data_IF_062320659933
#
_entry.id   IF_062320659933
#
_cell.length_a   1.000
_cell.length_b   1.000
_cell.length_c   1.000
_cell.angle_alpha   90.00
_cell.angle_beta   90.00
_cell.angle_gamma   90.00
#
_symmetry.space_group_name_H-M   'P 1'
#
loop_
_entity.id
_entity.type
_entity.pdbx_description
1 polymer ?
#
# COMPACT_ATOMS: atom_id res chain seq x y z
N UNK A 1 22.32 -20.43 -36.24
CA UNK A 1 21.67 -21.74 -35.84
C UNK A 1 20.86 -20.73 -34.79
N UNK A 2 19.48 -21.03 -34.53
CA UNK A 2 18.81 -21.13 -33.48
C UNK A 2 17.79 -22.15 -33.19
N UNK A 3 18.03 -22.97 -32.83
CA UNK A 3 17.18 -24.33 -32.79
C UNK A 3 17.91 -24.90 -31.57
N UNK A 4 17.38 -24.99 -30.37
CA UNK A 4 17.56 -25.73 -29.22
C UNK A 4 16.64 -25.51 -28.23
N UNK A 5 15.31 -24.40 -28.08
CA UNK A 5 14.46 -24.18 -27.37
C UNK A 5 13.27 -25.03 -27.14
N UNK A 6 13.73 -26.21 -26.83
CA UNK A 6 12.72 -27.09 -26.52
C UNK A 6 12.96 -27.90 -24.62
N UNK A 7 13.96 -27.97 -24.30
CA UNK A 7 14.37 -28.34 -23.04
C UNK A 7 14.99 -27.54 -22.02
N UNK A 8 14.92 -26.05 -22.08
CA UNK A 8 15.72 -25.36 -21.09
C UNK A 8 14.18 -24.80 -20.41
N UNK A 9 13.62 -24.86 -19.20
CA UNK A 9 12.11 -24.24 -18.77
C UNK A 9 12.74 -22.77 -18.42
N UNK A 10 12.51 -21.63 -19.43
CA UNK A 10 12.60 -20.64 -19.37
C UNK A 10 11.22 -19.52 -18.42
N UNK A 11 11.89 -18.60 -17.86
CA UNK A 11 11.08 -17.48 -17.17
C UNK A 11 11.06 -16.38 -18.03
N UNK A 12 10.33 -16.01 -18.51
CA UNK A 12 10.56 -14.32 -19.24
C UNK A 12 10.07 -13.28 -17.98
N UNK A 13 10.24 -12.76 -18.55
CA UNK A 13 9.81 -11.17 -17.26
C UNK A 13 8.99 -10.24 -18.04
N UNK A 14 7.78 -11.03 -18.87
CA UNK A 14 6.92 -10.93 -19.97
C UNK A 14 5.88 -9.65 -19.20
N UNK A 15 5.93 -9.73 -17.58
CA UNK A 15 4.80 -8.90 -17.10
C UNK A 15 5.53 -7.62 -17.50
N UNK A 16 4.48 -6.48 -18.11
CA UNK A 16 5.04 -5.07 -18.35
C UNK A 16 5.02 -4.22 -17.10
N UNK A 17 4.67 -5.10 -16.20
CA UNK A 17 4.79 -4.41 -14.81
C UNK A 17 6.33 -4.31 -14.19
N UNK A 18 6.86 -5.28 -14.56
CA UNK A 18 8.61 -5.09 -13.82
C UNK A 18 9.27 -4.04 -15.01
N UNK A 19 8.86 -4.01 -15.66
CA UNK A 19 9.67 -2.24 -16.64
C UNK A 19 9.01 -1.01 -16.10
N UNK A 20 8.20 -0.96 -15.42
CA UNK A 20 7.87 0.51 -14.61
C UNK A 20 8.77 0.82 -14.23
N UNK A 21 9.30 2.20 -14.80
CA UNK A 21 10.08 3.67 -14.36
C UNK A 21 10.20 3.06 -12.81
N UNK A 22 11.95 2.61 -12.37
CA UNK A 22 12.15 2.87 -11.02
C UNK A 22 12.38 1.05 -10.84
N UNK A 23 11.72 0.33 -11.09
CA UNK A 23 12.06 -1.14 -11.08
C UNK A 23 13.56 -1.55 -11.38
N UNK A 24 14.62 -2.49 -10.62
CA UNK A 24 15.97 -2.93 -10.94
C UNK A 24 15.68 -4.63 -10.45
N UNK A 25 16.13 -5.00 -11.24
CA UNK A 25 16.18 -6.57 -11.27
C UNK A 25 17.63 -7.08 -10.84
N UNK A 26 17.75 -7.91 -9.91
CA UNK A 26 19.10 -8.26 -9.75
C UNK A 26 19.12 -10.27 -9.40
N UNK A 27 19.67 -11.13 -10.93
CA UNK A 27 20.71 -10.29 -11.91
C UNK A 27 20.19 -9.89 -12.85
N UNK A 28 20.91 -8.90 -13.65
CA UNK A 28 20.22 -8.01 -14.79
C UNK A 28 20.47 -9.34 -15.88
N UNK A 29 18.91 -9.71 -16.49
CA UNK A 29 19.09 -10.98 -17.47
C UNK A 29 17.78 -10.91 -17.85
N UNK A 30 17.68 -11.16 -18.97
CA UNK A 30 16.77 -11.17 -20.29
C UNK A 30 15.76 -12.54 -20.01
N UNK A 31 16.20 -13.55 -19.93
CA UNK A 31 15.74 -15.09 -19.25
C UNK A 31 16.29 -15.68 -18.04
N UNK A 32 15.80 -16.23 -17.36
CA UNK A 32 16.05 -17.28 -16.21
C UNK A 32 15.60 -18.40 -16.18
N UNK A 33 16.60 -19.25 -15.87
CA UNK A 33 16.73 -20.66 -15.75
C UNK A 33 15.57 -21.07 -15.21
N UNK A 34 15.56 -22.25 -14.88
CA UNK A 34 14.54 -23.21 -13.74
C UNK A 34 15.59 -23.21 -12.72
N UNK A 35 15.28 -22.86 -11.12
CA UNK A 35 15.50 -22.62 -9.95
C UNK A 35 16.50 -21.48 -9.81
N UNK A 36 16.53 -20.70 -10.52
CA UNK A 36 17.13 -19.35 -11.17
C UNK A 36 15.99 -18.49 -9.59
N UNK A 37 16.68 -17.18 -9.33
CA UNK A 37 16.37 -16.45 -7.92
C UNK A 37 16.41 -15.14 -8.50
N UNK A 38 15.46 -14.10 -8.37
CA UNK A 38 15.37 -12.88 -8.97
C UNK A 38 14.51 -11.95 -7.98
N UNK A 39 15.63 -11.28 -7.48
CA UNK A 39 15.50 -9.67 -6.34
C UNK A 39 14.92 -8.37 -7.33
N UNK A 40 14.19 -8.21 -7.31
CA UNK A 40 13.70 -6.88 -7.56
C UNK A 40 13.66 -6.00 -6.44
N UNK A 41 14.48 -4.75 -7.09
CA UNK A 41 14.96 -3.73 -5.88
C UNK A 41 13.94 -2.44 -6.59
N UNK A 42 14.39 -0.94 -5.91
CA UNK A 42 13.59 0.24 -6.80
C UNK A 42 14.98 1.14 -6.90
N UNK A 43 14.77 2.20 -7.72
CA UNK A 43 16.28 3.12 -7.35
C UNK A 43 15.60 3.98 -6.20
N UNK A 44 16.69 4.44 -5.94
CA UNK A 44 16.72 5.65 -4.64
C UNK A 44 15.58 6.67 -5.18
N UNK A 45 14.59 7.02 -3.89
CA UNK A 45 13.35 7.92 -4.10
C UNK A 45 12.24 7.23 -4.40
N UNK A 46 12.07 5.99 -4.70
CA UNK A 46 11.16 4.96 -4.79
C UNK A 46 10.81 4.38 -3.58
N UNK A 47 9.64 3.59 -3.27
CA UNK A 47 9.58 2.22 -2.12
C UNK A 47 8.79 1.31 -3.41
N UNK A 48 9.55 0.22 -2.57
CA UNK A 48 8.95 -0.86 -3.33
C UNK A 48 7.80 -1.69 -2.47
N UNK A 49 7.20 -2.38 -3.17
CA UNK A 49 5.74 -2.49 -3.12
C UNK A 49 5.72 -4.26 -3.82
N UNK A 50 5.03 -5.31 -3.16
CA UNK A 50 4.99 -6.55 -3.66
C UNK A 50 6.13 -7.53 -2.94
N UNK A 51 6.26 -8.89 -3.83
CA UNK A 51 7.08 -9.54 -3.45
C UNK A 51 8.41 -9.16 -4.30
N UNK A 52 9.48 -8.84 -3.41
CA UNK A 52 10.88 -8.66 -3.52
C UNK A 52 11.62 -9.58 -4.09
N UNK A 53 11.26 -10.69 -4.08
CA UNK A 53 11.74 -12.22 -4.60
C UNK A 53 11.30 -12.76 -5.22
N UNK A 54 11.68 -13.34 -6.41
CA UNK A 54 10.86 -14.16 -7.15
C UNK A 54 11.89 -15.60 -8.07
N UNK A 55 11.76 -17.06 -7.97
CA UNK A 55 11.73 -18.27 -8.44
C UNK A 55 11.19 -18.38 -9.85
N UNK A 56 12.44 -18.87 -10.32
CA UNK A 56 11.77 -19.41 -12.15
C UNK A 56 11.89 -21.10 -11.49
N UNK A 57 10.98 -21.48 -11.56
CA UNK A 57 10.08 -23.32 -11.18
C UNK A 57 9.22 -23.96 -12.16
N UNK A 58 9.99 -24.70 -12.79
CA UNK A 58 9.30 -25.48 -14.07
C UNK A 58 8.85 -24.33 -15.35
N UNK A 59 9.67 -23.47 -15.36
CA UNK A 59 9.10 -22.06 -16.56
C UNK A 59 8.21 -21.16 -16.10
N UNK A 60 7.83 -21.06 -14.82
CA UNK A 60 6.59 -20.24 -14.29
C UNK A 60 7.78 -19.47 -13.30
N UNK A 61 7.32 -17.95 -13.05
CA UNK A 61 7.11 -17.33 -11.50
C UNK A 61 6.76 -18.12 -10.36
N UNK A 62 7.15 -18.07 -9.08
CA UNK A 62 6.61 -18.36 -7.89
C UNK A 62 5.54 -17.29 -7.87
N UNK A 63 4.39 -18.10 -7.29
CA UNK A 63 3.06 -17.08 -7.04
C UNK A 63 3.50 -15.49 -6.27
N UNK A 64 2.71 -15.00 -6.52
CA UNK A 64 2.92 -13.76 -5.47
C UNK A 64 2.47 -12.31 -6.38
N UNK A 65 2.52 -11.70 -5.75
CA UNK A 65 2.38 -10.10 -6.62
C UNK A 65 3.50 -9.31 -7.08
N UNK A 66 3.32 -9.22 -8.36
CA UNK A 66 4.65 -8.54 -8.68
C UNK A 66 5.16 -6.64 -8.36
N UNK A 67 6.37 -7.15 -7.76
CA UNK A 67 7.26 -6.14 -7.52
C UNK A 67 7.03 -4.40 -8.46
N UNK A 68 6.85 -4.04 -7.47
CA UNK A 68 6.58 -2.38 -8.29
C UNK A 68 7.55 -1.22 -7.63
N UNK A 69 7.37 -0.32 -7.99
CA UNK A 69 7.68 1.18 -7.30
C UNK A 69 7.19 2.81 -7.36
N UNK A 70 6.92 2.91 -5.87
CA UNK A 70 6.33 4.00 -5.37
C UNK A 70 7.19 5.60 -5.42
N UNK A 71 6.48 6.45 -6.37
CA UNK A 71 7.66 7.31 -5.47
C UNK A 71 7.14 7.94 -4.42
N UNK A 72 7.85 8.42 -3.28
CA UNK A 72 8.43 8.51 -2.04
C UNK A 72 7.65 9.34 -1.77
N UNK A 73 7.87 10.51 -2.93
CA UNK A 73 6.97 12.26 -2.16
C UNK A 73 5.44 11.81 -2.39
N UNK A 74 5.29 11.37 -3.38
CA UNK A 74 3.78 10.59 -3.44
C UNK A 74 3.17 9.75 -2.14
N UNK A 75 3.71 8.86 -1.99
CA UNK A 75 3.29 8.28 -0.76
C UNK A 75 3.49 8.82 0.67
N UNK A 76 4.22 9.49 0.72
CA UNK A 76 4.13 10.82 1.94
C UNK A 76 2.95 11.88 1.70
N UNK A 77 2.82 12.38 0.44
CA UNK A 77 1.92 13.27 0.52
C UNK A 77 -0.15 12.94 0.56
N UNK A 78 0.12 11.42 0.00
CA UNK A 78 -1.16 10.38 0.25
C UNK A 78 -1.33 10.40 1.75
N UNK A 79 -0.07 9.78 2.53
CA UNK A 79 -0.79 9.74 4.02
C UNK A 79 -0.62 10.57 5.01
N UNK A 80 -0.13 11.99 4.29
CA UNK A 80 -0.26 13.09 5.45
C UNK A 80 -1.61 13.87 4.49
N UNK A 81 -2.49 13.49 3.53
CA UNK A 81 -3.63 13.64 3.25
C UNK A 81 -4.83 12.91 4.19
N UNK A 82 -4.61 11.60 4.35
CA UNK A 82 -5.16 10.99 5.11
C UNK A 82 -5.33 11.07 6.48
N UNK A 83 -4.32 11.77 6.96
CA UNK A 83 -3.60 12.00 8.51
C UNK A 83 -4.97 13.08 9.06
N UNK A 84 -4.55 14.32 7.93
CA UNK A 84 -5.37 15.61 7.87
C UNK A 84 -6.87 15.02 8.24
N UNK A 85 -7.35 14.36 7.31
CA UNK A 85 -8.91 14.17 6.98
C UNK A 85 -9.41 13.45 9.08
N UNK A 86 -8.23 12.33 8.61
CA UNK A 86 -8.62 11.63 9.63
C UNK A 86 -8.60 12.47 10.93
N UNK A 87 -7.58 13.45 11.58
CA UNK A 87 -7.97 14.34 12.45
C UNK A 87 -8.88 15.63 12.67
N UNK A 88 -9.38 15.72 11.37
CA UNK A 88 -10.53 16.93 10.99
C UNK A 88 -12.03 15.69 11.80
N UNK A 89 -12.04 14.56 11.32
CA UNK A 89 -13.27 13.73 11.66
C UNK A 89 -13.31 13.58 13.24
N UNK A 90 -12.69 13.38 13.88
CA UNK A 90 -11.75 13.15 15.02
C UNK A 90 -12.33 14.50 16.27
N UNK A 91 -11.91 15.64 15.54
CA UNK A 91 -12.28 16.36 16.51
C UNK A 91 -13.94 16.93 16.13
N UNK A 92 -15.06 16.70 14.83
CA UNK A 92 -15.72 16.96 14.53
C UNK A 92 -16.65 16.16 15.62
N UNK A 93 -16.17 14.84 16.12
CA UNK A 93 -16.92 13.88 16.66
C UNK A 93 -16.76 14.26 17.76
N UNK A 94 -15.49 15.17 18.87
CA UNK A 94 -15.78 15.32 19.85
C UNK A 94 -16.92 16.71 20.33
N UNK A 95 -16.41 17.06 18.90
CA UNK A 95 -17.48 18.52 19.48
C UNK A 95 -18.71 18.03 19.35
N UNK A 96 -19.26 16.88 18.88
CA UNK A 96 -20.63 16.64 18.51
C UNK A 96 -20.92 16.28 20.04
N UNK A 97 -20.47 15.10 20.17
CA UNK A 97 -20.02 14.48 22.02
C UNK A 97 -20.76 15.69 22.85
N UNK A 98 -19.73 16.89 22.85
CA UNK A 98 -19.69 17.99 23.95
C UNK A 98 -20.72 18.15 23.92
N UNK A 99 -21.22 18.54 22.39
CA UNK A 99 -22.74 19.76 22.60
C UNK A 99 -23.72 18.64 22.88
N UNK A 100 -23.58 17.31 22.48
CA UNK A 100 -24.60 16.55 23.10
C UNK A 100 -24.84 16.40 24.71
N UNK A 101 -23.97 16.10 25.45
CA UNK A 101 -23.39 16.23 26.51
C UNK A 101 -23.73 17.63 27.20
N UNK A 102 -23.78 18.70 26.70
CA UNK A 102 -23.68 19.89 27.04
C UNK A 102 -25.51 20.55 26.93
N UNK A 103 -26.06 19.75 26.41
CA UNK A 103 -27.71 19.61 25.52
C UNK A 103 -28.03 19.46 27.33
N UNK A 104 -27.96 17.64 27.21
CA UNK A 104 -28.59 17.09 28.07
C UNK A 104 -28.53 17.67 29.10
N UNK A 105 -26.90 18.29 29.63
CA UNK A 105 -26.80 19.10 31.39
C UNK A 105 -27.45 20.21 31.12
N UNK A 106 -27.63 20.87 30.50
CA UNK A 106 -28.65 21.99 30.02
C UNK A 106 -30.44 21.65 30.23
N UNK A 107 -30.88 20.51 29.74
CA UNK A 107 -31.92 20.22 30.05
C UNK A 107 -32.28 19.97 31.08
N UNK A 108 -31.37 18.98 31.47
CA UNK A 108 -31.58 18.51 33.63
C UNK A 108 -31.65 19.88 34.39
N UNK A 109 -30.70 20.99 33.92
CA UNK A 109 -30.75 21.67 34.84
C UNK A 109 -31.89 22.54 34.14
N UNK A 110 -32.41 22.97 33.47
CA UNK A 110 -33.88 23.34 33.16
C UNK A 110 -35.59 22.37 34.02
N UNK A 111 -34.95 21.29 33.96
CA UNK A 111 -35.53 20.34 34.83
C UNK A 111 -35.95 20.33 36.64
N UNK A 112 -34.37 20.59 36.82
CA UNK A 112 -34.83 20.77 38.33
C UNK A 112 -34.97 22.39 38.64
N UNK A 113 -34.68 23.25 37.94
CA UNK A 113 -35.08 24.57 38.41
C UNK A 113 -36.88 24.98 38.25
N UNK A 114 -37.35 23.85 37.60
CA UNK A 114 -38.86 23.65 37.20
C UNK A 114 -39.08 22.84 38.32
N UNK A 115 -38.67 22.05 39.11
CA UNK A 115 -38.91 20.94 40.46
C UNK A 115 -38.93 22.31 41.36
N UNK A 116 -37.79 22.90 41.65
CA UNK A 116 -37.86 24.28 42.41
C UNK A 116 -38.97 24.94 42.73
N UNK A 117 -39.59 25.59 41.34
CA UNK A 117 -40.32 26.32 41.42
C UNK A 117 -42.25 26.22 41.52
N UNK A 118 -42.20 24.79 41.46
CA UNK A 118 -43.39 24.50 42.23
C UNK A 118 -42.96 23.68 43.54
#
# INVERSE_FOLDING_TARGET
MRQESLLWKKCNLLRPTAQKEGVVKTPPAANYLDGDKVVFSCKPKYYIHGDIERVCRNGTWSPGWWAWCRDRNLEYALKWMTALLSIFGIVLIFVILFCILWGIRKKKQAEQVEKLLL
#
